data_IF_737356226159
#
_entry.id   IF_737356226159
#
_cell.length_a   1.000
_cell.length_b   1.000
_cell.length_c   1.000
_cell.angle_alpha   90.00
_cell.angle_beta   90.00
_cell.angle_gamma   90.00
#
_symmetry.space_group_name_H-M   'P 1'
#
loop_
_entity.id
_entity.type
_entity.pdbx_description
1 polymer ?
#
# COMPACT_ATOMS: atom_id res chain seq x y z
N UNK A 1 3.64 -47.59 -40.86
CA UNK A 1 2.82 -45.95 -41.24
C UNK A 1 2.93 -44.76 -40.56
N UNK A 2 3.88 -43.23 -41.14
CA UNK A 2 5.12 -42.64 -40.18
C UNK A 2 3.73 -41.97 -39.97
N UNK A 3 3.79 -41.33 -38.75
CA UNK A 3 3.57 -40.51 -37.83
C UNK A 3 4.50 -40.06 -36.33
N UNK A 4 5.79 -40.26 -36.72
CA UNK A 4 6.79 -39.65 -35.55
C UNK A 4 7.56 -38.43 -35.76
N UNK A 5 7.49 -37.82 -36.94
CA UNK A 5 7.67 -36.91 -36.98
C UNK A 5 6.83 -35.34 -36.70
N UNK A 6 7.10 -34.50 -35.44
CA UNK A 6 8.34 -33.66 -35.61
C UNK A 6 7.80 -32.64 -34.25
N UNK A 7 7.96 -32.63 -32.50
CA UNK A 7 8.17 -31.75 -31.84
C UNK A 7 9.82 -31.86 -31.66
N UNK A 8 10.60 -31.07 -32.08
CA UNK A 8 11.92 -30.96 -31.47
C UNK A 8 11.46 -30.58 -29.87
N UNK A 9 12.24 -32.08 -29.32
CA UNK A 9 12.52 -31.68 -27.69
C UNK A 9 13.58 -31.43 -27.63
N UNK A 10 12.59 -29.12 -27.74
CA UNK A 10 13.43 -28.09 -27.62
C UNK A 10 14.29 -28.32 -25.91
N UNK A 11 14.80 -29.36 -25.81
CA UNK A 11 16.17 -29.28 -24.60
C UNK A 11 16.48 -27.24 -24.23
N UNK A 12 15.38 -27.21 -23.28
CA UNK A 12 15.57 -25.88 -23.78
C UNK A 12 17.23 -25.19 -22.36
N UNK A 13 18.16 -24.69 -22.98
CA UNK A 13 19.33 -24.73 -22.22
C UNK A 13 19.18 -24.04 -21.62
N UNK A 14 19.87 -24.22 -19.81
CA UNK A 14 20.12 -23.91 -19.01
C UNK A 14 20.77 -22.25 -19.15
N UNK A 15 19.49 -21.22 -19.23
CA UNK A 15 19.57 -20.34 -19.30
C UNK A 15 20.70 -18.99 -17.90
N UNK A 16 22.44 -18.85 -18.66
CA UNK A 16 23.07 -18.75 -17.22
C UNK A 16 22.97 -17.71 -16.52
N UNK A 17 21.63 -16.50 -17.99
CA UNK A 17 21.94 -15.09 -17.16
C UNK A 17 20.67 -14.84 -16.61
N UNK A 18 20.88 -14.30 -15.24
CA UNK A 18 19.78 -14.44 -14.19
C UNK A 18 18.59 -13.27 -14.34
N UNK A 19 19.52 -12.40 -15.38
CA UNK A 19 18.39 -11.19 -15.36
C UNK A 19 17.48 -11.47 -16.80
N UNK A 20 17.82 -12.39 -17.73
CA UNK A 20 16.89 -13.22 -18.95
C UNK A 20 15.69 -13.78 -18.34
N UNK A 21 16.45 -14.12 -17.15
CA UNK A 21 15.11 -15.54 -16.56
C UNK A 21 14.31 -14.72 -16.13
N UNK A 22 15.12 -13.35 -14.84
CA UNK A 22 14.09 -12.86 -13.93
C UNK A 22 12.93 -12.33 -15.63
N UNK A 23 13.34 -11.51 -16.19
CA UNK A 23 12.36 -10.84 -17.55
C UNK A 23 11.55 -11.71 -18.13
N UNK A 24 12.26 -12.97 -18.38
CA UNK A 24 11.05 -14.04 -18.88
C UNK A 24 10.05 -14.27 -18.10
N UNK A 25 10.43 -14.70 -16.70
CA UNK A 25 9.11 -15.00 -15.61
C UNK A 25 8.27 -13.98 -15.38
N UNK A 26 9.34 -12.62 -15.32
CA UNK A 26 7.88 -11.05 -15.13
C UNK A 26 7.58 -10.85 -16.30
N UNK A 27 7.29 -11.36 -17.40
CA UNK A 27 6.88 -11.62 -18.28
C UNK A 27 5.64 -12.33 -18.63
N UNK A 28 5.96 -13.45 -17.76
CA UNK A 28 5.09 -14.33 -18.01
C UNK A 28 4.02 -14.17 -16.65
N UNK A 29 4.23 -14.16 -15.64
CA UNK A 29 3.53 -13.58 -14.68
C UNK A 29 2.83 -12.72 -14.68
N UNK A 30 2.89 -11.13 -15.87
CA UNK A 30 1.99 -10.29 -16.44
C UNK A 30 1.25 -11.22 -17.35
N UNK A 31 1.55 -11.67 -17.72
CA UNK A 31 0.44 -12.40 -19.19
C UNK A 31 -0.47 -12.91 -18.50
N UNK A 32 -0.60 -13.71 -17.31
CA UNK A 32 -0.99 -15.06 -16.77
C UNK A 32 -1.89 -13.67 -15.64
N UNK A 33 -1.20 -12.47 -15.38
CA UNK A 33 -2.31 -11.70 -14.27
C UNK A 33 -3.34 -10.70 -15.14
N UNK A 34 -2.56 -11.10 -16.67
CA UNK A 34 -3.75 -10.13 -17.15
C UNK A 34 -4.79 -11.24 -17.99
N UNK A 35 -4.35 -12.20 -17.94
CA UNK A 35 -5.34 -13.67 -18.36
C UNK A 35 -6.50 -13.64 -17.06
N UNK A 36 -5.83 -13.54 -16.00
CA UNK A 36 -6.75 -13.87 -14.64
C UNK A 36 -7.37 -12.95 -14.32
N UNK A 37 -7.17 -11.80 -14.58
CA UNK A 37 -8.37 -11.02 -14.36
C UNK A 37 -9.46 -10.82 -15.58
N UNK A 38 -9.17 -10.85 -16.45
CA UNK A 38 -10.40 -11.28 -17.76
C UNK A 38 -11.26 -12.55 -17.64
N UNK A 39 -10.92 -13.64 -16.82
CA UNK A 39 -11.21 -14.82 -16.43
C UNK A 39 -12.06 -14.57 -15.15
N UNK A 40 -11.60 -13.75 -14.50
CA UNK A 40 -12.24 -13.61 -13.16
C UNK A 40 -13.69 -12.60 -13.82
N UNK A 41 -13.98 -11.75 -14.59
CA UNK A 41 -14.49 -10.95 -15.13
C UNK A 41 -15.45 -12.14 -16.26
N UNK A 42 -15.00 -12.40 -16.65
CA UNK A 42 -15.85 -13.68 -17.56
C UNK A 42 -16.41 -14.38 -16.44
N UNK A 43 -16.23 -15.06 -15.51
CA UNK A 43 -16.24 -15.75 -14.57
C UNK A 43 -17.92 -14.83 -13.87
N UNK A 44 -17.85 -13.86 -13.59
CA UNK A 44 -19.19 -13.06 -13.19
C UNK A 44 -20.16 -13.16 -13.63
N UNK A 45 -19.73 -12.48 -15.40
CA UNK A 45 -20.55 -12.17 -16.27
C UNK A 45 -20.83 -13.53 -16.70
N UNK A 46 -20.81 -14.75 -16.78
CA UNK A 46 -21.05 -16.01 -17.47
C UNK A 46 -22.72 -16.30 -16.34
N UNK A 47 -23.73 -16.33 -17.13
CA UNK A 47 -25.38 -16.88 -16.24
C UNK A 47 -25.53 -17.84 -16.36
N UNK A 48 -24.46 -19.15 -17.87
CA UNK A 48 -24.75 -20.09 -17.88
C UNK A 48 -23.89 -21.09 -17.07
N UNK A 49 -24.71 -22.35 -16.20
CA UNK A 49 -24.05 -23.26 -14.90
C UNK A 49 -22.85 -23.98 -15.10
N UNK A 50 -22.78 -24.77 -16.15
CA UNK A 50 -22.08 -25.33 -16.96
C UNK A 50 -20.60 -25.40 -17.76
N UNK A 51 -20.91 -23.84 -18.35
CA UNK A 51 -19.99 -22.95 -18.56
C UNK A 51 -18.52 -22.20 -17.64
N UNK A 52 -19.83 -21.46 -16.51
CA UNK A 52 -19.26 -21.20 -15.40
C UNK A 52 -18.21 -22.30 -14.42
N UNK A 53 -18.68 -23.38 -14.88
CA UNK A 53 -17.94 -23.90 -14.07
C UNK A 53 -17.02 -24.56 -14.63
N UNK A 54 -16.59 -24.53 -16.34
CA UNK A 54 -14.90 -24.93 -17.13
C UNK A 54 -14.20 -23.61 -16.69
N UNK A 55 -14.75 -22.64 -16.72
CA UNK A 55 -13.93 -21.08 -16.60
C UNK A 55 -13.74 -20.82 -15.18
N UNK A 56 -14.22 -21.75 -14.28
CA UNK A 56 -13.82 -21.71 -12.36
C UNK A 56 -12.54 -23.02 -12.76
N UNK A 57 -12.34 -23.94 -13.43
CA UNK A 57 -11.48 -24.86 -13.02
C UNK A 57 -9.84 -23.87 -14.18
N UNK A 58 -10.42 -23.32 -14.80
CA UNK A 58 -9.09 -22.91 -15.89
C UNK A 58 -8.53 -21.51 -15.07
N UNK A 59 -9.56 -20.98 -14.40
CA UNK A 59 -9.51 -19.54 -13.58
C UNK A 59 -8.50 -20.08 -11.99
N UNK A 60 -8.69 -20.88 -11.32
CA UNK A 60 -7.86 -21.91 -10.30
C UNK A 60 -5.99 -22.43 -10.37
N UNK A 61 -6.53 -22.58 -12.02
CA UNK A 61 -5.40 -23.02 -12.84
C UNK A 61 -4.55 -21.52 -13.15
N UNK A 62 -4.79 -20.84 -13.54
CA UNK A 62 -4.31 -19.30 -13.93
C UNK A 62 -3.73 -18.91 -12.59
N UNK A 63 -4.30 -19.20 -11.19
CA UNK A 63 -4.08 -18.99 -10.00
C UNK A 63 -3.39 -19.51 -9.42
N UNK A 64 -2.92 -20.57 -9.55
CA UNK A 64 -1.56 -21.48 -9.41
C UNK A 64 -0.35 -21.16 -9.78
N UNK A 65 -0.44 -20.62 -11.66
CA UNK A 65 0.62 -20.79 -12.05
C UNK A 65 1.02 -19.48 -11.72
N UNK A 66 0.16 -17.98 -11.59
CA UNK A 66 1.09 -17.21 -10.89
C UNK A 66 1.47 -17.09 -9.64
N UNK A 67 1.22 -18.06 -8.60
CA UNK A 67 1.58 -18.48 -7.09
C UNK A 67 3.06 -18.74 -7.96
N UNK A 68 3.09 -19.81 -8.68
CA UNK A 68 4.14 -20.17 -9.07
C UNK A 68 5.43 -19.71 -9.65
N UNK A 69 4.58 -18.84 -11.02
CA UNK A 69 5.75 -17.73 -11.26
C UNK A 69 6.23 -16.48 -10.57
N UNK A 70 5.56 -16.27 -9.32
CA UNK A 70 6.22 -15.30 -8.17
C UNK A 70 6.82 -15.91 -7.13
N UNK A 71 6.29 -17.91 -6.83
CA UNK A 71 7.79 -18.01 -5.95
C UNK A 71 9.26 -17.93 -7.21
N UNK A 72 8.92 -18.68 -7.84
CA UNK A 72 10.29 -18.72 -8.42
C UNK A 72 10.96 -17.65 -9.25
N UNK A 73 9.90 -16.21 -9.25
CA UNK A 73 11.21 -15.29 -9.16
C UNK A 73 11.68 -14.45 -7.90
N UNK A 74 10.77 -14.97 -6.89
CA UNK A 74 11.36 -14.71 -5.16
C UNK A 74 12.78 -15.58 -5.00
N UNK A 75 12.45 -16.95 -5.54
CA UNK A 75 14.11 -17.98 -5.37
C UNK A 75 15.12 -16.70 -6.14
N UNK A 76 14.61 -16.74 -7.52
CA UNK A 76 15.74 -15.83 -8.09
C UNK A 76 16.46 -14.75 -7.73
N UNK A 77 15.37 -13.94 -6.94
CA UNK A 77 15.93 -12.76 -6.43
C UNK A 77 16.44 -12.72 -4.85
N UNK A 78 16.08 -13.77 -4.30
CA UNK A 78 15.64 -13.94 -3.15
C UNK A 78 15.33 -12.68 -2.21
N UNK A 79 14.33 -11.93 -3.03
CA UNK A 79 13.49 -10.66 -2.77
C UNK A 79 12.22 -10.97 -3.40
N UNK A 80 11.37 -10.60 -1.92
CA UNK A 80 9.90 -10.50 -2.57
C UNK A 80 9.00 -9.43 -3.10
N UNK A 81 9.87 -8.49 -3.23
CA UNK A 81 9.53 -6.74 -4.18
C UNK A 81 10.71 -7.25 -5.68
N UNK A 82 9.19 -6.91 -6.27
CA UNK A 82 10.61 -6.76 -7.78
C UNK A 82 9.79 -5.36 -8.41
N UNK A 83 10.84 -4.32 -9.54
CA UNK A 83 10.95 -3.63 -10.34
C UNK A 83 10.49 -4.52 -11.42
N UNK A 84 8.95 -4.14 -11.84
CA UNK A 84 8.64 -4.21 -13.66
C UNK A 84 8.76 -3.20 -14.41
N UNK A 85 9.17 -1.53 -13.80
CA UNK A 85 8.92 -0.74 -14.71
C UNK A 85 8.95 -0.64 -16.43
N UNK A 86 10.31 -1.41 -16.71
CA UNK A 86 10.11 -1.79 -18.09
C UNK A 86 9.65 -2.44 -19.12
N UNK A 87 8.80 -3.43 -18.16
CA UNK A 87 8.30 -5.06 -18.81
C UNK A 87 6.85 -4.14 -18.50
N UNK A 88 6.32 -3.21 -17.76
CA UNK A 88 4.77 -2.34 -17.79
C UNK A 88 4.86 -1.83 -18.68
N UNK A 89 5.94 -1.04 -19.69
CA UNK A 89 5.86 0.16 -20.46
C UNK A 89 5.39 -0.72 -22.01
N UNK A 90 6.32 -2.04 -21.96
CA UNK A 90 5.63 -2.63 -22.94
C UNK A 90 4.59 -3.46 -23.06
N UNK A 91 3.91 -3.58 -22.09
CA UNK A 91 2.48 -4.24 -21.64
C UNK A 91 1.46 -3.16 -21.47
N UNK A 92 1.86 -2.18 -21.69
CA UNK A 92 0.80 -0.82 -21.58
C UNK A 92 -0.06 -0.58 -20.31
N UNK A 93 0.72 -1.23 -19.12
CA UNK A 93 0.32 -1.80 -17.80
C UNK A 93 0.26 -0.49 -16.64
N UNK A 94 -0.83 -0.04 -16.09
CA UNK A 94 -0.23 0.84 -14.77
C UNK A 94 0.09 -0.09 -13.78
N UNK A 95 0.93 0.65 -12.42
CA UNK A 95 1.60 0.06 -11.25
C UNK A 95 0.11 -0.67 -10.62
N UNK A 96 -1.07 -0.28 -11.12
CA UNK A 96 -2.77 -0.65 -10.35
C UNK A 96 -2.96 -1.63 -11.00
N UNK A 97 -2.55 -2.79 -12.01
CA UNK A 97 -2.72 -3.78 -12.35
C UNK A 97 -2.00 -4.72 -12.13
N UNK A 98 -1.07 -4.06 -11.33
CA UNK A 98 -0.17 -5.20 -10.79
C UNK A 98 -0.98 -5.94 -9.21
N UNK A 99 -1.67 -5.32 -8.80
CA UNK A 99 -2.96 -5.38 -7.93
C UNK A 99 -3.87 -6.89 -8.38
N UNK A 100 -3.66 -8.03 -7.53
CA UNK A 100 -4.30 -9.34 -7.67
C UNK A 100 -5.43 -9.16 -7.24
N UNK A 101 -6.63 -8.99 -7.94
CA UNK A 101 -7.79 -9.08 -7.88
C UNK A 101 -8.14 -10.21 -7.04
N UNK A 102 -8.98 -9.95 -5.49
CA UNK A 102 -9.62 -11.27 -5.06
C UNK A 102 -11.16 -11.72 -5.69
N UNK A 103 -11.19 -13.23 -6.21
CA UNK A 103 -12.23 -13.42 -7.15
C UNK A 103 -13.54 -13.29 -6.22
N UNK A 104 -14.70 -12.81 -6.84
CA UNK A 104 -16.01 -12.44 -5.79
C UNK A 104 -16.34 -13.91 -5.96
N UNK A 105 -16.23 -15.27 -6.40
CA UNK A 105 -17.17 -16.02 -5.90
C UNK A 105 -16.54 -17.02 -4.75
N UNK A 106 -15.19 -16.48 -4.30
CA UNK A 106 -14.76 -16.61 -2.81
C UNK A 106 -15.78 -16.80 -1.85
N UNK A 107 -15.98 -15.97 -2.23
CA UNK A 107 -16.96 -14.92 -0.73
C UNK A 107 -18.94 -15.78 -1.23
N UNK A 108 -19.33 -15.85 -2.44
CA UNK A 108 -20.21 -16.07 -3.07
C UNK A 108 -20.73 -18.07 -2.95
N UNK A 109 -19.34 -19.06 -2.83
CA UNK A 109 -19.15 -20.15 -2.75
C UNK A 109 -18.83 -20.44 -1.27
N UNK A 110 -18.33 -19.57 0.14
CA UNK A 110 -17.91 -19.66 1.18
C UNK A 110 -18.77 -19.30 1.82
N UNK A 111 -20.15 -18.18 1.53
CA UNK A 111 -21.09 -18.16 2.22
C UNK A 111 -22.24 -18.15 3.14
N UNK A 112 -22.35 -19.88 3.01
CA UNK A 112 -22.79 -20.99 4.03
C UNK A 112 -21.68 -21.22 5.52
N UNK A 113 -20.83 -21.52 4.91
CA UNK A 113 -19.83 -21.71 5.71
C UNK A 113 -19.36 -20.30 6.57
N UNK A 114 -19.52 -19.22 6.39
CA UNK A 114 -19.38 -18.10 6.41
C UNK A 114 -20.82 -17.72 7.67
N UNK A 115 -21.86 -18.45 7.21
CA UNK A 115 -23.25 -17.81 7.88
C UNK A 115 -23.14 -18.73 8.71
N UNK A 116 -22.47 -20.14 8.72
CA UNK A 116 -22.71 -20.95 10.22
C UNK A 116 -21.33 -20.87 11.24
N UNK A 117 -20.40 -20.02 10.76
CA UNK A 117 -19.43 -20.05 11.57
C UNK A 117 -19.65 -18.35 12.72
N UNK A 118 -20.30 -17.47 11.65
CA UNK A 118 -21.23 -16.22 12.57
C UNK A 118 -22.29 -16.98 13.48
N UNK A 119 -23.38 -18.15 13.10
CA UNK A 119 -24.31 -18.23 14.14
C UNK A 119 -23.37 -18.96 15.59
N UNK A 120 -22.02 -19.73 15.00
CA UNK A 120 -21.60 -20.13 16.13
C UNK A 120 -20.75 -19.25 17.27
N UNK A 121 -20.30 -18.13 16.49
CA UNK A 121 -19.86 -16.99 17.14
C UNK A 121 -20.59 -16.25 17.97
N UNK A 122 -21.62 -16.02 17.21
CA UNK A 122 -23.17 -15.59 18.04
C UNK A 122 -23.25 -16.16 18.95
N UNK A 123 -23.44 -17.84 19.34
CA UNK A 123 -23.55 -18.93 20.60
C UNK A 123 -22.61 -18.57 21.36
N UNK A 124 -21.42 -18.44 20.95
CA UNK A 124 -19.95 -18.51 22.00
C UNK A 124 -20.22 -17.25 22.57
N UNK A 125 -20.14 -15.87 21.82
CA UNK A 125 -20.56 -14.99 22.82
C UNK A 125 -21.58 -14.76 23.82
N UNK A 126 -22.98 -15.28 22.94
CA UNK A 126 -24.04 -15.46 24.22
C UNK A 126 -23.77 -16.28 25.66
N UNK A 127 -22.97 -17.25 25.23
CA UNK A 127 -22.42 -18.20 26.23
C UNK A 127 -21.70 -17.57 27.17
N UNK A 128 -20.41 -16.89 27.14
CA UNK A 128 -19.61 -16.36 27.52
C UNK A 128 -19.79 -14.86 28.10
N UNK A 129 -21.11 -14.73 28.10
CA UNK A 129 -21.76 -13.10 28.76
C UNK A 129 -21.69 -12.06 28.56
N UNK A 130 -20.95 -11.90 26.97
CA UNK A 130 -20.07 -11.13 26.34
C UNK A 130 -21.66 -10.72 25.54
N UNK A 131 -22.63 -10.16 26.46
CA UNK A 131 -23.55 -9.30 24.85
C UNK A 131 -22.96 -7.96 24.70
N UNK A 132 -23.48 -8.23 23.13
CA UNK A 132 -23.25 -7.34 22.68
C UNK A 132 -23.86 -5.67 23.78
N UNK A 133 -23.32 -4.70 23.73
CA UNK A 133 -23.65 -4.02 24.42
C UNK A 133 -25.16 -3.45 23.66
N UNK A 134 -26.69 -3.84 24.17
CA UNK A 134 -27.61 -3.44 23.05
C UNK A 134 -27.69 -1.87 23.21
N UNK A 135 -26.92 -1.11 24.29
CA UNK A 135 -27.05 0.40 24.10
C UNK A 135 -25.71 0.88 23.40
N UNK A 136 -25.62 1.08 22.21
CA UNK A 136 -25.16 2.27 21.41
C UNK A 136 -25.36 3.44 22.66
N UNK A 137 -24.37 2.86 23.51
CA UNK A 137 -24.50 4.78 24.26
C UNK A 137 -24.35 5.52 22.99
N UNK A 138 -25.37 6.87 23.05
CA UNK A 138 -25.37 7.39 22.04
C UNK A 138 -23.86 8.49 22.20
N UNK A 139 -22.67 8.02 21.30
CA UNK A 139 -22.01 8.64 20.64
C UNK A 139 -21.99 9.95 20.77
N UNK A 140 -22.20 10.78 21.58
CA UNK A 140 -22.64 12.86 21.40
C UNK A 140 -21.58 13.44 20.42
N UNK A 141 -21.87 13.22 18.95
CA UNK A 141 -21.19 13.59 18.09
C UNK A 141 -21.33 15.45 18.23
N UNK A 142 -20.51 15.76 18.35
CA UNK A 142 -20.25 16.86 18.20
C UNK A 142 -20.47 17.57 16.93
N UNK A 143 -21.22 18.81 16.98
CA UNK A 143 -21.80 18.96 15.46
C UNK A 143 -20.65 19.57 15.03
N UNK A 144 -20.82 19.84 13.90
CA UNK A 144 -19.51 20.14 12.66
C UNK A 144 -18.97 21.79 13.34
N UNK A 145 -20.16 22.20 13.50
CA UNK A 145 -20.00 23.85 13.91
C UNK A 145 -19.12 24.03 15.32
N UNK A 146 -19.34 22.96 16.05
CA UNK A 146 -18.57 22.83 17.28
C UNK A 146 -16.98 22.56 17.19
N UNK A 147 -17.11 21.68 16.67
CA UNK A 147 -15.56 20.71 16.15
C UNK A 147 -14.73 21.72 14.99
N UNK A 148 -15.53 22.63 13.67
CA UNK A 148 -14.53 23.63 13.33
C UNK A 148 -14.10 24.80 14.44
N UNK A 149 -14.82 25.04 15.53
CA UNK A 149 -14.93 26.58 16.34
C UNK A 149 -13.60 25.74 17.18
N UNK A 150 -13.50 24.93 17.72
CA UNK A 150 -12.50 24.52 18.43
C UNK A 150 -11.26 24.36 17.77
N UNK A 151 -11.51 23.77 16.55
CA UNK A 151 -10.25 23.75 15.70
C UNK A 151 -9.99 25.23 15.62
N UNK A 152 -10.33 25.80 15.18
CA UNK A 152 -9.98 27.35 14.87
C UNK A 152 -9.37 28.24 16.28
N UNK A 153 -10.04 28.21 17.24
CA UNK A 153 -9.67 28.46 18.61
C UNK A 153 -8.33 28.00 18.60
N UNK A 154 -8.29 26.94 18.72
CA UNK A 154 -6.78 26.14 18.65
C UNK A 154 -5.85 26.71 17.93
N UNK A 155 -5.95 26.67 16.81
CA UNK A 155 -4.92 26.88 16.15
C UNK A 155 -4.59 28.33 16.07
N UNK A 156 -5.50 29.48 16.68
CA UNK A 156 -5.34 30.87 16.61
C UNK A 156 -4.23 30.80 18.09
N UNK A 157 -5.25 30.17 19.73
CA UNK A 157 -3.84 30.02 20.45
C UNK A 157 -2.71 29.43 20.07
N UNK A 158 -2.58 29.02 19.39
CA UNK A 158 -0.83 28.29 18.64
C UNK A 158 -0.22 28.88 18.42
N UNK A 159 -0.66 29.55 17.57
CA UNK A 159 -0.05 30.80 16.11
C UNK A 159 0.28 31.71 17.26
N UNK A 160 -0.69 32.72 18.59
CA UNK A 160 -0.09 33.08 18.91
C UNK A 160 0.82 33.29 19.97
N UNK A 161 1.00 32.24 20.57
CA UNK A 161 2.12 31.51 21.34
C UNK A 161 3.25 31.24 20.55
N UNK A 162 3.28 31.08 19.00
CA UNK A 162 4.57 31.28 18.21
C UNK A 162 4.99 32.21 17.96
N UNK A 163 3.88 33.12 17.77
CA UNK A 163 4.62 35.03 17.12
C UNK A 163 4.80 35.08 18.76
N UNK A 164 4.45 35.26 19.74
CA UNK A 164 4.91 35.75 21.00
C UNK A 164 6.14 35.55 21.43
N UNK A 165 6.98 33.85 21.26
CA UNK A 165 7.72 33.39 21.17
C UNK A 165 8.86 34.01 20.32
N UNK A 166 8.59 33.96 19.11
CA UNK A 166 9.21 34.81 17.84
C UNK A 166 9.98 36.54 18.26
N UNK A 167 8.53 37.05 18.64
CA UNK A 167 8.56 38.63 19.25
C UNK A 167 10.02 38.27 19.97
N UNK A 168 9.51 37.78 21.25
CA UNK A 168 10.52 38.08 22.59
C UNK A 168 11.86 37.59 22.20
N UNK A 169 12.43 36.60 21.36
CA UNK A 169 13.56 36.41 20.72
C UNK A 169 14.18 37.82 20.03
N UNK A 170 13.49 38.29 18.92
CA UNK A 170 13.71 40.07 18.13
C UNK A 170 14.24 40.33 19.22
N UNK A 171 13.46 40.72 20.55
CA UNK A 171 13.44 41.52 21.40
C UNK A 171 14.38 41.13 22.50
N UNK A 172 15.33 40.03 22.52
CA UNK A 172 16.21 39.98 23.34
C UNK A 172 17.36 39.88 22.05
N UNK A 173 17.70 39.73 20.84
CA UNK A 173 18.90 40.04 20.19
C UNK A 173 18.78 41.62 19.45
N UNK A 174 17.72 42.14 19.64
CA UNK A 174 18.24 43.86 19.77
C UNK A 174 18.64 44.84 21.02
N UNK A 175 18.24 43.90 22.12
CA UNK A 175 18.88 44.64 23.24
C UNK A 175 20.65 43.88 23.49
N UNK A 176 21.02 42.59 22.77
CA UNK A 176 22.19 42.57 22.90
C UNK A 176 23.10 43.53 22.20
N UNK A 177 22.21 42.87 20.72
CA UNK A 177 22.67 44.36 19.52
C UNK A 177 23.21 45.97 20.03
N UNK A 178 22.20 46.59 21.28
CA UNK A 178 22.27 47.79 21.92
C UNK A 178 23.23 47.97 22.91
N UNK A 179 23.32 46.84 23.82
CA UNK A 179 24.55 46.78 24.76
C UNK A 179 25.88 46.15 23.83
N UNK A 180 25.90 45.71 22.76
CA UNK A 180 27.51 45.88 22.28
C UNK A 180 28.03 46.91 21.39
N UNK A 181 27.06 47.46 21.13
CA UNK A 181 27.25 48.91 20.50
C UNK A 181 27.51 49.97 21.89
N UNK A 182 27.44 49.78 23.01
CA UNK A 182 27.85 50.20 24.16
C UNK A 182 29.05 50.53 24.55
N UNK A 183 29.88 49.88 23.67
CA UNK A 183 31.32 49.29 24.39
C UNK A 183 32.29 49.91 23.07
N UNK A 184 32.03 50.60 22.41
CA UNK A 184 32.85 51.84 21.51
C UNK A 184 33.50 52.30 22.56
N UNK A 185 34.54 52.31 23.24
CA UNK A 185 35.60 52.74 23.79
C UNK A 185 36.19 54.08 22.80
N UNK A 186 36.26 55.49 23.66
CA UNK A 186 36.28 56.78 22.46
C UNK A 186 37.76 56.64 22.07
N UNK A 187 37.80 57.17 20.87
CA UNK A 187 39.23 56.65 20.32
C UNK A 187 40.49 57.59 20.53
N UNK A 188 40.78 58.52 21.42
CA UNK A 188 41.31 59.02 21.98
C UNK A 188 41.83 58.23 23.21
N UNK A 189 41.33 57.45 23.79
CA UNK A 189 42.01 56.13 24.66
C UNK A 189 42.91 55.61 24.38
N UNK A 190 42.90 55.00 23.04
CA UNK A 190 43.85 53.77 22.91
C UNK A 190 45.23 54.35 22.45
N UNK A 191 45.73 56.14 22.44
CA UNK A 191 47.01 56.32 22.14
C UNK A 191 48.19 56.56 23.26
N UNK A 192 47.46 56.06 24.54
CA UNK A 192 48.33 56.09 25.36
C UNK A 192 49.19 54.66 26.28
N UNK A 193 49.01 54.11 25.80
CA UNK A 193 49.37 52.69 25.47
C UNK A 193 50.95 52.11 25.02
N UNK A 194 51.51 52.67 24.82
CA UNK A 194 52.53 52.43 24.33
C UNK A 194 53.86 53.48 24.72
N UNK A 195 54.65 53.14 25.75
CA UNK A 195 55.93 53.42 25.86
C UNK A 195 56.30 52.48 26.74
#
# INVERSE_FOLDING_TARGET
GALEDEYPTMQLRPQKDRLQVFQTLATFYLRYLKIFRALEEVYDQIVHPQKRRVVHQVLEGVMGRLVELKNEMVELEYSEFHYFDDILQDFKMTPEDLEVPIPRYFVREKIRALKEREKMLVHILAKGGHQKPKTQVPVQSMSVERAVWLLQVSERARQGRLRAHFMKTIRQEEQRRLQGNSSMLDPNQAATCIQ
#
